data_IF_427839679832
#
_entry.id   IF_427839679832
#
_cell.length_a   1.000
_cell.length_b   1.000
_cell.length_c   1.000
_cell.angle_alpha   90.00
_cell.angle_beta   90.00
_cell.angle_gamma   90.00
#
_symmetry.space_group_name_H-M   'P 1'
#
loop_
_entity.id
_entity.type
_entity.pdbx_description
1 polymer ?
#
# COMPACT_ATOMS: atom_id res chain seq x y z
N UNK A 1 1.75 18.01 -19.46
CA UNK A 1 2.78 18.64 -19.50
C UNK A 1 3.59 18.47 -20.53
N UNK A 2 4.26 20.13 -20.81
CA UNK A 2 5.40 19.95 -21.20
C UNK A 2 6.87 20.08 -20.04
N UNK A 3 7.69 19.34 -20.34
CA UNK A 3 8.03 18.49 -18.97
C UNK A 3 9.33 19.81 -18.38
N UNK A 4 9.23 20.70 -19.13
CA UNK A 4 10.01 22.39 -18.76
C UNK A 4 9.30 23.10 -18.28
N UNK A 5 8.22 23.29 -17.94
CA UNK A 5 7.54 24.35 -18.76
C UNK A 5 7.24 25.57 -16.97
N UNK A 6 6.74 24.29 -15.81
CA UNK A 6 6.48 25.73 -14.27
C UNK A 6 7.33 26.94 -14.39
N UNK A 7 8.68 26.52 -14.93
CA UNK A 7 10.10 28.09 -14.72
C UNK A 7 9.92 28.86 -15.16
N UNK A 8 9.25 29.13 -16.78
CA UNK A 8 9.64 30.14 -17.66
C UNK A 8 8.93 31.26 -17.92
N UNK A 9 9.58 32.50 -18.29
CA UNK A 9 8.76 33.68 -18.41
C UNK A 9 7.84 33.94 -19.52
N UNK A 10 6.91 34.15 -19.69
CA UNK A 10 5.28 34.40 -20.45
C UNK A 10 6.02 35.19 -21.60
N UNK A 11 6.83 35.58 -21.86
CA UNK A 11 7.45 36.11 -23.20
C UNK A 11 8.02 34.74 -24.74
N UNK A 12 8.29 34.26 -23.76
CA UNK A 12 8.57 32.95 -24.72
C UNK A 12 7.91 32.70 -25.51
N UNK A 13 7.73 32.91 -26.93
CA UNK A 13 6.69 32.13 -27.54
C UNK A 13 6.86 31.22 -28.33
N UNK A 14 6.55 29.74 -28.28
CA UNK A 14 6.69 28.43 -29.21
C UNK A 14 5.66 28.71 -30.42
N UNK A 15 6.59 29.31 -31.82
CA UNK A 15 5.52 28.89 -33.14
C UNK A 15 5.88 27.79 -33.68
N UNK A 16 4.40 27.34 -33.39
CA UNK A 16 3.91 25.94 -34.20
C UNK A 16 4.33 24.62 -34.33
N UNK A 17 3.23 23.98 -33.32
CA UNK A 17 3.16 22.75 -32.60
C UNK A 17 3.92 22.18 -31.46
N UNK A 18 2.85 22.46 -30.30
CA UNK A 18 3.24 21.92 -28.91
C UNK A 18 3.49 20.68 -28.88
N UNK A 19 4.04 19.83 -28.91
CA UNK A 19 4.91 18.62 -28.59
C UNK A 19 4.71 18.78 -27.09
N UNK A 20 3.51 16.93 -26.39
CA UNK A 20 3.24 16.03 -27.02
C UNK A 20 1.68 16.77 -27.16
N UNK A 21 0.83 16.59 -28.46
CA UNK A 21 -0.39 16.34 -28.65
C UNK A 21 -1.33 15.36 -28.54
N UNK A 22 -0.88 14.16 -28.55
CA UNK A 22 -1.51 12.89 -28.18
C UNK A 22 -0.77 12.14 -27.53
N UNK A 23 -0.86 10.88 -26.92
CA UNK A 23 0.08 9.66 -26.42
C UNK A 23 1.03 8.89 -27.27
N UNK A 24 0.28 8.86 -28.42
CA UNK A 24 1.37 8.40 -29.47
C UNK A 24 2.48 9.05 -29.44
N UNK A 25 2.45 10.71 -29.49
CA UNK A 25 3.52 11.20 -29.20
C UNK A 25 4.76 11.17 -28.31
N UNK A 26 4.20 10.48 -26.96
CA UNK A 26 5.05 10.06 -25.99
C UNK A 26 5.52 8.90 -26.14
N UNK A 27 4.61 8.05 -26.24
CA UNK A 27 5.24 6.37 -26.40
C UNK A 27 5.07 6.30 -28.11
N UNK A 28 6.54 6.80 -28.98
CA UNK A 28 6.94 6.25 -30.33
C UNK A 28 7.02 5.07 -30.70
N UNK A 29 6.62 3.97 -31.02
CA UNK A 29 6.36 2.83 -30.94
C UNK A 29 5.29 1.99 -30.34
N UNK A 30 4.90 2.66 -29.38
CA UNK A 30 3.78 2.12 -28.14
C UNK A 30 4.45 1.43 -26.93
N UNK A 31 3.86 1.05 -26.27
CA UNK A 31 4.15 1.26 -24.57
C UNK A 31 5.13 0.16 -24.23
N UNK A 32 5.43 -1.22 -25.20
CA UNK A 32 6.47 -2.21 -25.23
C UNK A 32 7.72 -1.52 -25.43
N UNK A 33 8.00 -0.78 -26.59
CA UNK A 33 9.28 0.20 -26.74
C UNK A 33 9.32 0.76 -25.80
N UNK A 34 8.92 1.86 -25.48
CA UNK A 34 9.01 2.49 -24.20
C UNK A 34 9.60 2.02 -22.63
N UNK A 35 8.51 0.96 -22.57
CA UNK A 35 9.16 0.39 -21.79
C UNK A 35 10.54 -0.79 -21.47
N UNK A 36 10.99 -0.87 -23.07
CA UNK A 36 12.52 -1.35 -22.89
C UNK A 36 13.34 -0.78 -23.12
N UNK A 37 12.80 0.96 -23.66
CA UNK A 37 13.43 2.06 -23.55
C UNK A 37 14.08 2.75 -22.05
N UNK A 38 12.90 2.74 -21.50
CA UNK A 38 12.94 3.17 -19.99
C UNK A 38 13.81 2.39 -18.86
N UNK A 39 13.35 1.02 -18.81
CA UNK A 39 14.66 -0.32 -18.67
C UNK A 39 16.29 -0.38 -19.01
N UNK A 40 16.21 0.62 -20.04
CA UNK A 40 18.03 0.46 -20.82
C UNK A 40 18.00 1.54 -19.94
N UNK A 41 17.37 2.83 -20.37
CA UNK A 41 17.89 4.06 -19.49
C UNK A 41 18.70 4.49 -18.40
N UNK A 42 17.24 3.65 -17.44
CA UNK A 42 17.46 3.27 -16.31
C UNK A 42 18.54 2.23 -15.32
N UNK A 43 19.10 1.42 -16.64
CA UNK A 43 20.18 0.85 -16.20
C UNK A 43 21.48 1.50 -16.52
N UNK A 44 21.62 2.31 -17.88
CA UNK A 44 22.54 2.41 -18.37
C UNK A 44 22.92 4.32 -17.96
N UNK A 45 22.50 5.07 -17.46
CA UNK A 45 22.17 6.46 -16.88
C UNK A 45 22.40 7.29 -16.08
N UNK A 46 23.45 6.76 -14.86
CA UNK A 46 23.53 7.29 -13.35
C UNK A 46 22.95 8.45 -13.18
N UNK A 47 21.93 9.37 -13.81
CA UNK A 47 21.35 10.23 -13.29
C UNK A 47 20.11 10.94 -13.28
N UNK A 48 19.35 11.63 -12.41
CA UNK A 48 18.37 11.67 -11.69
C UNK A 48 17.79 12.46 -13.01
N UNK A 49 18.31 12.69 -13.60
CA UNK A 49 17.35 13.49 -14.94
C UNK A 49 16.69 12.69 -16.16
N UNK A 50 17.25 11.08 -15.82
CA UNK A 50 16.89 10.37 -16.63
C UNK A 50 16.16 9.71 -15.84
N UNK A 51 15.53 9.56 -14.41
CA UNK A 51 14.99 8.85 -13.58
C UNK A 51 13.50 9.74 -13.28
N UNK A 52 13.80 10.86 -13.29
CA UNK A 52 12.88 12.60 -13.33
C UNK A 52 11.97 12.20 -14.97
N UNK A 53 12.52 12.17 -15.92
CA UNK A 53 11.62 12.13 -17.28
C UNK A 53 10.70 10.45 -17.22
N UNK A 54 11.93 9.24 -17.10
CA UNK A 54 11.14 8.25 -16.43
C UNK A 54 9.39 8.09 -15.76
N UNK A 55 9.78 8.84 -14.66
CA UNK A 55 8.74 9.50 -14.08
C UNK A 55 7.85 9.85 -14.83
N UNK A 56 8.00 10.90 -15.56
CA UNK A 56 6.97 12.25 -15.93
C UNK A 56 6.10 11.58 -17.28
N UNK A 57 6.70 10.40 -18.26
CA UNK A 57 6.49 9.35 -19.22
C UNK A 57 5.27 8.70 -18.33
N UNK A 58 5.82 8.01 -17.31
CA UNK A 58 5.10 6.83 -16.73
C UNK A 58 3.58 7.72 -15.76
N UNK A 59 3.99 8.57 -15.40
CA UNK A 59 2.24 9.24 -15.08
C UNK A 59 1.65 9.93 -15.99
N UNK A 60 2.45 10.34 -17.20
CA UNK A 60 1.41 10.76 -18.29
C UNK A 60 0.67 9.59 -19.13
N UNK A 61 1.58 8.21 -18.83
CA UNK A 61 0.57 7.21 -19.75
C UNK A 61 0.29 6.14 -19.07
N UNK A 62 0.30 6.20 -17.60
CA UNK A 62 -0.28 5.28 -16.34
C UNK A 62 -0.60 3.99 -16.96
N UNK A 63 -2.16 4.55 -17.85
CA UNK A 63 -3.55 3.47 -18.10
C UNK A 63 -2.56 2.34 -18.83
N UNK A 64 -1.33 3.26 -19.95
CA UNK A 64 -0.82 2.29 -21.03
C UNK A 64 0.36 1.34 -20.15
N UNK A 65 0.92 1.72 -19.81
CA UNK A 65 2.45 1.29 -18.80
C UNK A 65 2.54 0.64 -17.93
N UNK A 66 0.48 0.96 -16.41
CA UNK A 66 0.89 0.07 -15.74
C UNK A 66 0.36 -1.17 -15.34
N UNK A 67 0.51 -1.88 -16.80
CA UNK A 67 0.15 -3.32 -16.81
C UNK A 67 0.89 -4.04 -15.91
N UNK A 68 0.58 -5.58 -15.35
CA UNK A 68 1.62 -6.61 -14.43
C UNK A 68 3.19 -6.37 -15.23
N UNK A 69 3.31 -6.99 -16.18
CA UNK A 69 4.43 -7.28 -16.77
C UNK A 69 5.49 -5.87 -16.76
N UNK A 70 5.16 -4.73 -17.14
CA UNK A 70 5.51 -3.87 -17.11
C UNK A 70 6.16 -2.84 -15.82
N UNK A 71 5.27 -2.74 -15.17
CA UNK A 71 5.45 -2.64 -13.97
C UNK A 71 6.56 -3.53 -13.07
N UNK A 72 6.47 -5.09 -13.34
CA UNK A 72 7.57 -5.43 -12.75
C UNK A 72 8.94 -5.04 -12.98
N UNK A 73 8.86 -5.38 -14.41
CA UNK A 73 10.01 -4.55 -15.27
C UNK A 73 11.11 -3.89 -14.98
N UNK A 74 10.15 -2.68 -14.68
CA UNK A 74 10.16 -0.94 -14.17
C UNK A 74 11.07 -1.03 -12.72
N UNK A 75 10.31 -1.86 -12.08
CA UNK A 75 10.74 -2.44 -10.95
C UNK A 75 12.45 -2.91 -10.57
N UNK A 76 11.88 -3.69 -11.30
CA UNK A 76 13.50 -4.50 -11.67
C UNK A 76 14.45 -3.60 -12.35
N UNK A 77 14.05 -2.42 -13.15
CA UNK A 77 14.94 -1.72 -13.59
C UNK A 77 15.57 -0.60 -12.50
N UNK A 78 14.73 -0.04 -11.72
CA UNK A 78 14.58 1.21 -10.76
C UNK A 78 15.50 0.63 -9.60
N UNK A 79 15.36 -1.23 -8.97
CA UNK A 79 15.96 -1.40 -8.20
C UNK A 79 17.60 -1.40 -7.85
N UNK A 80 18.03 -2.18 -9.81
CA UNK A 80 19.33 -1.73 -10.31
C UNK A 80 19.54 -0.63 -10.19
N UNK A 81 19.09 0.38 -10.17
CA UNK A 81 19.37 1.64 -10.36
C UNK A 81 19.72 2.20 -8.91
N UNK A 82 18.33 2.01 -7.79
CA UNK A 82 19.39 2.03 -6.61
C UNK A 82 20.22 1.71 -5.98
N UNK A 83 20.50 0.05 -6.42
CA UNK A 83 21.44 -0.48 -5.61
C UNK A 83 22.67 0.29 -6.27
N UNK A 84 23.04 0.67 -7.35
CA UNK A 84 24.30 1.57 -7.72
C UNK A 84 24.45 2.68 -6.90
N UNK A 85 23.51 3.42 -6.77
CA UNK A 85 23.19 5.03 -6.33
C UNK A 85 23.77 4.76 -4.87
N UNK A 86 23.11 3.81 -3.94
CA UNK A 86 23.60 3.47 -2.59
C UNK A 86 25.33 3.08 -2.52
N UNK A 87 25.61 1.83 -3.48
CA UNK A 87 26.79 1.79 -3.83
C UNK A 87 27.98 2.92 -4.15
N UNK A 88 27.78 4.15 -4.98
CA UNK A 88 28.21 4.99 -5.06
C UNK A 88 28.40 6.21 -3.68
N UNK A 89 27.33 6.19 -2.84
CA UNK A 89 27.93 6.92 -1.36
C UNK A 89 28.81 6.37 -1.07
N UNK A 90 29.85 7.82 -0.81
CA UNK A 90 30.82 7.34 0.53
C UNK A 90 32.58 6.90 -0.80
N UNK A 91 31.83 7.21 -1.76
CA UNK A 91 33.26 6.68 -2.73
C UNK A 91 33.68 8.53 -2.78
N UNK A 92 34.59 8.92 -2.99
CA UNK A 92 35.37 9.93 -3.24
C UNK A 92 35.04 10.41 -4.54
N UNK A 93 34.17 10.14 -5.31
CA UNK A 93 33.70 10.20 -7.12
C UNK A 93 34.68 11.98 -6.88
N UNK A 94 35.25 12.38 -7.34
CA UNK A 94 35.94 13.60 -8.23
C UNK A 94 34.36 13.47 -9.20
N UNK A 95 34.20 14.85 -8.34
CA UNK A 95 32.52 15.47 -8.82
C UNK A 95 32.97 16.47 -9.84
N UNK A 96 32.97 15.64 -11.07
CA UNK A 96 32.56 16.38 -11.93
C UNK A 96 31.28 17.21 -11.78
N UNK A 97 31.52 18.28 -12.33
CA UNK A 97 30.26 19.26 -12.14
C UNK A 97 29.01 18.88 -13.30
N UNK A 98 29.38 17.68 -13.85
CA UNK A 98 28.28 17.27 -14.61
C UNK A 98 27.78 15.70 -14.08
N UNK A 99 28.39 15.25 -12.99
CA UNK A 99 27.61 14.07 -12.25
C UNK A 99 26.45 14.93 -11.21
N UNK A 100 25.19 13.79 -11.12
CA UNK A 100 24.03 14.17 -9.80
C UNK A 100 24.63 13.15 -9.10
N UNK A 101 24.59 13.94 -7.54
CA UNK A 101 24.56 13.43 -6.08
C UNK A 101 24.28 12.07 -6.48
N UNK A 102 24.93 11.21 -5.99
CA UNK A 102 24.03 9.90 -5.69
C UNK A 102 22.76 9.97 -4.70
N UNK A 103 22.50 10.89 -3.74
CA UNK A 103 21.22 11.09 -3.08
C UNK A 103 20.22 11.69 -3.78
N UNK A 104 20.14 12.68 -4.75
CA UNK A 104 19.10 12.77 -5.78
C UNK A 104 18.61 12.02 -6.68
N UNK A 105 19.73 11.34 -7.26
CA UNK A 105 19.04 9.68 -7.61
C UNK A 105 18.23 8.89 -6.76
N UNK A 106 18.52 8.65 -5.73
CA UNK A 106 17.89 7.86 -4.64
C UNK A 106 16.68 8.48 -4.41
N UNK A 107 16.57 9.91 -4.39
CA UNK A 107 15.21 10.25 -4.04
C UNK A 107 14.41 10.38 -4.98
N UNK A 108 14.86 10.24 -6.64
CA UNK A 108 13.82 10.53 -7.69
C UNK A 108 13.48 9.09 -7.61
N UNK A 109 14.58 8.01 -7.49
CA UNK A 109 13.98 6.77 -7.69
C UNK A 109 12.86 6.26 -6.66
N UNK A 110 12.90 6.68 -5.66
CA UNK A 110 12.29 6.34 -3.95
C UNK A 110 10.60 6.92 -5.27
N UNK A 111 10.95 7.95 -5.62
CA UNK A 111 9.45 9.11 -5.76
C UNK A 111 9.16 8.36 -7.32
N UNK A 112 9.48 7.70 -7.76
CA UNK A 112 9.34 6.95 -9.12
C UNK A 112 8.47 5.27 -8.96
N UNK A 113 9.35 4.62 -8.07
CA UNK A 113 8.71 3.44 -7.26
C UNK A 113 7.65 3.67 -6.61
N UNK A 114 7.50 4.71 -5.71
CA UNK A 114 6.18 4.57 -4.85
C UNK A 114 4.99 5.09 -5.90
N UNK A 115 5.20 5.55 -6.80
CA UNK A 115 4.57 5.98 -8.04
C UNK A 115 3.89 4.79 -8.46
N UNK A 116 5.36 4.29 -8.82
CA UNK A 116 4.75 2.84 -9.96
C UNK A 116 3.83 2.10 -9.15
N UNK A 117 3.93 1.39 -7.54
CA UNK A 117 3.73 0.73 -6.57
C UNK A 117 2.18 0.90 -6.11
N UNK A 118 2.13 2.61 -5.76
CA UNK A 118 0.72 3.60 -4.96
C UNK A 118 0.13 4.72 -5.45
N UNK A 119 0.48 4.84 -6.82
CA UNK A 119 -0.22 5.72 -7.55
C UNK A 119 -1.82 5.36 -7.95
N UNK A 120 -2.63 6.73 -7.79
CA UNK A 120 -4.21 6.89 -7.67
C UNK A 120 -4.54 5.67 -9.04
N UNK A 121 -3.97 5.48 -9.41
CA UNK A 121 -4.28 4.97 -11.24
C UNK A 121 -3.96 3.21 -11.35
N UNK A 122 -3.37 2.83 -10.28
CA UNK A 122 -2.71 1.53 -10.41
C UNK A 122 -3.67 0.65 -9.95
N UNK A 123 -4.42 -0.27 -10.85
CA UNK A 123 -5.31 -1.12 -10.45
C UNK A 123 -4.89 -2.30 -9.64
N UNK A 124 -5.47 -2.84 -8.72
CA UNK A 124 -5.17 -3.62 -7.47
C UNK A 124 -4.75 -4.76 -7.89
N UNK A 125 -3.10 -4.64 -8.19
CA UNK A 125 -1.98 -5.19 -8.64
C UNK A 125 -1.58 -6.42 -7.73
N UNK A 126 -2.17 -7.52 -8.19
CA UNK A 126 -1.46 -8.92 -7.22
C UNK A 126 -0.35 -8.87 -6.82
N UNK A 127 0.12 -8.26 -5.83
CA UNK A 127 1.08 -7.93 -5.34
C UNK A 127 2.23 -9.21 -5.32
N UNK A 128 1.48 -10.26 -5.55
CA UNK A 128 2.58 -11.97 -5.94
C UNK A 128 2.97 -11.68 -7.08
N UNK A 129 3.04 -10.93 -7.93
CA UNK A 129 3.29 -10.81 -9.46
C UNK A 129 4.50 -9.84 -8.62
N UNK A 130 5.28 -9.36 -7.69
CA UNK A 130 7.09 -8.69 -7.20
C UNK A 130 7.74 -10.15 -6.40
N UNK A 131 6.94 -11.47 -6.55
CA UNK A 131 7.38 -12.35 -5.62
C UNK A 131 9.21 -12.42 -6.36
N UNK A 132 9.17 -12.54 -7.58
CA UNK A 132 10.14 -12.58 -8.05
C UNK A 132 11.48 -11.78 -8.06
N UNK A 133 11.26 -10.33 -7.28
CA UNK A 133 12.36 -9.37 -7.14
C UNK A 133 12.04 -9.16 -5.78
N UNK A 134 11.32 -9.17 -4.96
CA UNK A 134 10.85 -9.06 -3.59
C UNK A 134 12.32 -8.90 -3.09
N UNK A 135 13.37 -9.99 -2.46
CA UNK A 135 14.44 -10.23 -2.05
C UNK A 135 15.45 -9.55 -2.11
N UNK A 136 15.50 -9.24 -3.86
CA UNK A 136 16.87 -8.30 -4.33
C UNK A 136 16.02 -6.93 -3.84
N UNK A 137 14.87 -6.43 -4.30
CA UNK A 137 14.21 -5.09 -3.65
C UNK A 137 14.79 -4.99 -1.69
N UNK A 138 14.35 -5.58 -1.38
CA UNK A 138 14.28 -5.80 0.07
C UNK A 138 15.71 -5.99 0.63
N UNK A 139 16.96 -6.77 0.05
CA UNK A 139 17.99 -6.35 0.49
C UNK A 139 18.62 -4.79 -0.09
N UNK A 140 18.38 -4.47 -1.19
CA UNK A 140 18.68 -3.32 -1.99
C UNK A 140 18.45 -1.94 -0.92
N UNK A 141 16.98 -1.94 -0.53
CA UNK A 141 16.23 -0.88 0.24
C UNK A 141 16.95 -1.17 1.90
N UNK A 142 17.34 -1.93 2.44
CA UNK A 142 18.30 -2.01 3.12
C UNK A 142 19.63 -1.18 3.26
N UNK A 143 20.52 -1.50 2.31
CA UNK A 143 21.10 -0.56 2.17
C UNK A 143 21.16 0.92 1.86
N UNK A 144 20.16 1.28 0.77
CA UNK A 144 19.58 2.56 0.26
C UNK A 144 19.33 3.79 1.40
N UNK A 145 18.27 3.11 2.90
CA UNK A 145 18.18 3.15 3.77
C UNK A 145 19.06 4.30 4.64
N UNK A 146 20.07 3.35 5.19
CA UNK A 146 21.37 4.17 5.55
C UNK A 146 22.19 4.88 4.81
N UNK A 147 21.68 5.64 3.32
CA UNK A 147 22.63 5.97 2.70
C UNK A 147 21.97 7.49 2.21
N UNK A 148 20.55 7.48 2.63
CA UNK A 148 19.56 8.96 2.50
C UNK A 148 19.42 9.37 3.43
N UNK A 149 19.28 10.68 4.10
CA UNK A 149 18.53 11.57 5.15
C UNK A 149 17.52 12.62 4.91
N UNK A 150 17.33 12.50 3.20
CA UNK A 150 15.70 12.93 2.98
C UNK A 150 14.65 11.93 3.43
N UNK A 151 13.82 12.57 4.11
CA UNK A 151 12.66 12.14 5.05
C UNK A 151 11.48 11.72 4.07
N UNK A 152 11.28 12.14 2.83
CA UNK A 152 10.37 11.96 1.72
C UNK A 152 10.65 10.30 1.47
N UNK A 153 12.15 10.54 1.16
CA UNK A 153 12.65 8.94 -0.08
C UNK A 153 12.40 7.36 1.62
N UNK A 154 12.84 8.18 2.66
CA UNK A 154 12.87 7.34 3.73
C UNK A 154 11.46 6.90 3.82
N UNK A 155 10.47 7.55 3.94
CA UNK A 155 8.98 7.06 3.70
C UNK A 155 8.98 6.14 2.84
N UNK A 156 8.87 6.31 1.77
CA UNK A 156 8.59 6.30 0.82
C UNK A 156 9.22 4.71 0.10
N UNK A 157 10.88 4.35 0.55
CA UNK A 157 11.49 3.47 0.68
C UNK A 157 10.76 2.29 1.70
N UNK A 158 10.51 2.75 2.75
CA UNK A 158 10.64 1.65 4.14
C UNK A 158 8.80 1.75 3.39
N UNK A 159 7.77 2.25 2.64
CA UNK A 159 6.82 1.93 2.22
C UNK A 159 7.00 0.77 1.09
N UNK A 160 7.45 0.76 0.13
CA UNK A 160 8.12 -0.25 -0.54
C UNK A 160 8.84 -1.45 0.00
N UNK A 161 9.47 -1.56 1.44
CA UNK A 161 9.79 -2.33 2.33
C UNK A 161 9.16 -3.19 2.55
N UNK A 162 7.73 -3.01 3.47
CA UNK A 162 6.95 -2.93 3.73
C UNK A 162 5.95 -4.33 2.47
N UNK A 163 6.19 -3.20 1.61
CA UNK A 163 5.09 -4.27 0.50
C UNK A 163 5.72 -5.45 0.02
N UNK A 164 7.01 -5.12 0.10
CA UNK A 164 8.27 -6.65 -0.43
C UNK A 164 8.13 -7.75 0.39
N UNK A 165 7.60 -7.23 2.13
CA UNK A 165 8.00 -8.27 2.92
C UNK A 165 6.75 -8.82 2.97
N UNK A 166 5.63 -8.45 2.24
CA UNK A 166 4.55 -9.18 2.36
C UNK A 166 4.31 -9.93 1.15
N UNK A 167 4.97 -9.43 0.23
CA UNK A 167 4.71 -10.73 -1.05
C UNK A 167 6.02 -11.66 -0.31
N UNK A 168 7.26 -11.52 0.33
CA UNK A 168 8.02 -12.44 0.55
C UNK A 168 8.29 -12.20 2.41
N UNK A 169 7.44 -12.98 3.02
CA UNK A 169 8.04 -13.00 4.81
C UNK A 169 8.96 -13.53 4.70
N UNK A 170 9.87 -13.18 5.35
CA UNK A 170 11.29 -13.66 5.98
C UNK A 170 10.90 -13.57 7.40
N UNK A 171 11.82 -14.07 7.93
CA UNK A 171 11.84 -14.84 9.83
C UNK A 171 12.75 -13.04 10.27
N UNK A 172 12.26 -13.25 11.16
CA UNK A 172 12.60 -12.03 12.04
C UNK A 172 13.99 -12.17 12.64
N UNK A 173 14.97 -11.07 11.76
CA UNK A 173 16.65 -11.68 12.18
C UNK A 173 17.43 -11.73 11.18
N UNK A 174 16.65 -11.85 9.74
CA UNK A 174 17.76 -11.84 8.29
C UNK A 174 18.27 -10.20 8.26
N UNK A 175 18.95 -9.59 9.24
CA UNK A 175 19.66 -8.73 8.61
C UNK A 175 19.12 -7.72 7.94
N UNK A 176 18.20 -7.51 7.94
CA UNK A 176 17.32 -6.17 7.07
C UNK A 176 17.70 -5.23 8.25
N UNK A 177 17.31 -3.39 7.25
CA UNK A 177 17.48 -2.83 8.54
C UNK A 177 16.06 -2.37 8.99
N UNK A 178 16.16 -2.06 10.66
CA UNK A 178 15.28 -1.55 11.46
C UNK A 178 14.20 -0.81 10.84
N UNK A 179 15.10 0.49 10.27
CA UNK A 179 14.12 1.02 9.54
C UNK A 179 13.20 1.39 8.64
N UNK A 180 13.23 -0.08 7.68
CA UNK A 180 12.38 -0.22 7.08
C UNK A 180 11.01 -0.86 7.50
N UNK A 181 11.36 -1.33 8.74
CA UNK A 181 10.25 -1.51 9.74
C UNK A 181 9.60 -0.16 10.56
N UNK A 182 10.40 0.40 10.78
CA UNK A 182 9.90 1.58 11.52
C UNK A 182 9.12 2.19 10.67
N UNK A 183 7.88 3.20 11.28
CA UNK A 183 6.99 4.16 11.01
C UNK A 183 6.16 2.92 10.19
N UNK A 184 5.57 1.85 10.58
CA UNK A 184 4.57 0.77 9.98
C UNK A 184 3.67 2.09 10.35
N UNK A 185 2.49 2.61 9.48
CA UNK A 185 1.26 3.46 9.57
C UNK A 185 0.99 3.01 11.31
N UNK A 186 0.72 3.83 12.32
CA UNK A 186 -0.01 3.42 13.21
C UNK A 186 -1.52 3.12 12.47
N UNK A 187 -2.00 1.60 13.32
CA UNK A 187 -2.71 0.77 12.55
C UNK A 187 -4.38 2.16 12.89
N UNK A 188 -4.39 2.73 13.90
CA UNK A 188 -5.01 3.63 14.37
C UNK A 188 -5.23 4.50 13.38
N UNK A 189 -4.20 5.56 12.85
CA UNK A 189 -3.97 6.56 11.83
C UNK A 189 -4.87 5.73 10.12
N UNK A 190 -4.31 4.52 10.33
CA UNK A 190 -4.13 3.87 9.04
C UNK A 190 -5.54 3.79 8.47
N UNK A 191 -7.01 3.24 9.50
CA UNK A 191 -7.87 3.29 9.70
C UNK A 191 -8.33 4.41 9.44
N UNK A 192 -8.15 5.47 10.72
CA UNK A 192 -8.76 7.02 10.31
C UNK A 192 -8.80 7.21 8.87
N UNK A 193 -7.33 7.33 8.48
CA UNK A 193 -7.63 7.64 6.45
C UNK A 193 -8.63 6.62 5.56
N UNK A 194 -8.83 5.61 6.35
CA UNK A 194 -10.07 4.59 5.50
C UNK A 194 -11.34 5.16 5.49
N UNK A 195 -11.16 5.23 7.08
CA UNK A 195 -12.97 5.97 7.60
C UNK A 195 -13.23 7.58 7.11
N UNK A 196 -11.81 9.00 6.59
CA UNK A 196 -12.25 8.98 6.22
C UNK A 196 -12.44 9.59 5.07
N UNK A 197 -11.35 8.32 4.10
CA UNK A 197 -12.20 8.45 2.77
C UNK A 197 -13.44 7.81 2.84
N UNK A 198 -13.43 6.89 3.16
CA UNK A 198 -15.38 5.78 2.86
C UNK A 198 -16.23 7.18 3.42
N UNK A 199 -15.88 8.00 4.60
CA UNK A 199 -17.26 9.10 4.94
C UNK A 199 -17.23 10.21 3.52
N UNK A 200 -16.34 10.25 2.98
CA UNK A 200 -15.93 11.15 1.97
C UNK A 200 -16.30 11.15 0.36
N UNK A 201 -16.62 9.59 0.08
CA UNK A 201 -16.61 8.75 -0.88
C UNK A 201 -18.22 9.36 -1.54
N UNK A 202 -18.24 9.79 -2.41
CA UNK A 202 -19.41 10.40 -3.11
C UNK A 202 -20.18 9.69 -3.87
N UNK A 203 -19.79 8.45 -3.61
CA UNK A 203 -20.71 7.42 -4.41
C UNK A 203 -21.57 5.81 -3.30
N UNK A 204 -22.20 5.11 -4.32
CA UNK A 204 -22.57 4.37 -3.89
C UNK A 204 -21.89 3.07 -2.83
N UNK A 205 -22.42 2.77 -2.22
CA UNK A 205 -21.62 1.79 -1.22
C UNK A 205 -21.87 0.55 -1.72
N UNK A 206 -22.65 0.26 -2.10
CA UNK A 206 -23.04 -1.12 -2.48
C UNK A 206 -22.03 -1.53 -4.08
N UNK A 207 -21.49 -2.06 -4.01
CA UNK A 207 -20.62 -2.70 -4.77
C UNK A 207 -20.92 -2.86 -6.16
N UNK A 208 -21.54 -3.57 -6.34
CA UNK A 208 -22.34 -3.63 -7.76
C UNK A 208 -23.18 -2.54 -8.33
N UNK A 209 -22.89 -1.66 -7.56
CA UNK A 209 -23.74 0.16 -8.03
C UNK A 209 -22.73 1.15 -8.28
N UNK A 210 -22.88 1.34 -9.66
CA UNK A 210 -21.51 2.02 -10.02
C UNK A 210 -21.99 3.80 -10.07
N UNK A 211 -23.25 3.85 -9.38
CA UNK A 211 -24.00 5.20 -9.39
C UNK A 211 -22.75 6.71 -8.19
N UNK A 212 -22.83 7.50 -8.93
CA UNK A 212 -22.32 8.61 -7.78
C UNK A 212 -22.59 10.28 -7.69
N UNK A 213 -22.53 10.12 -6.90
CA UNK A 213 -23.65 11.91 -6.44
C UNK A 213 -23.62 12.82 -7.75
N UNK A 214 -22.74 12.63 -8.62
CA UNK A 214 -22.55 13.31 -10.04
C UNK A 214 -23.22 13.14 -10.64
N UNK A 215 -23.42 11.66 -10.64
CA UNK A 215 -24.45 11.20 -11.73
C UNK A 215 -25.70 11.16 -11.93
N UNK A 216 -25.99 10.80 -10.26
CA UNK A 216 -27.46 10.37 -9.49
C UNK A 216 -27.66 11.96 -9.73
N UNK A 217 -27.14 13.24 -9.66
CA UNK A 217 -28.07 14.43 -9.95
C UNK A 217 -28.37 15.08 -8.26
N UNK A 218 -28.38 13.97 -7.34
CA UNK A 218 -28.57 14.36 -5.67
C UNK A 218 -27.49 13.98 -5.19
N UNK A 219 -27.61 14.16 -3.55
CA UNK A 219 -26.65 13.62 -2.59
C UNK A 219 -27.27 12.33 -2.16
N UNK A 220 -26.51 11.55 -1.88
CA UNK A 220 -26.57 10.42 -1.51
C UNK A 220 -26.63 9.74 0.08
N UNK A 221 -27.61 9.06 0.58
CA UNK A 221 -28.35 9.17 1.86
C UNK A 221 -27.02 8.16 2.67
N UNK A 222 -27.20 8.55 3.71
CA UNK A 222 -26.20 7.93 4.82
C UNK A 222 -26.99 6.88 5.42
N UNK A 223 -25.83 5.86 6.14
CA UNK A 223 -26.63 4.41 6.65
C UNK A 223 -26.76 5.48 7.93
N UNK A 224 -28.00 5.19 8.25
CA UNK A 224 -28.17 6.24 9.42
C UNK A 224 -27.98 5.57 10.93
N UNK A 225 -27.02 4.46 10.81
CA UNK A 225 -26.59 3.54 11.95
C UNK A 225 -24.93 4.11 12.59
N UNK A 226 -24.34 3.51 10.98
CA UNK A 226 -23.19 3.75 11.36
C UNK A 226 -22.60 5.30 10.70
N UNK A 227 -23.12 5.89 9.85
CA UNK A 227 -22.80 7.01 9.02
C UNK A 227 -21.44 7.14 8.45
N UNK A 228 -21.00 5.78 8.01
CA UNK A 228 -19.93 5.67 7.47
C UNK A 228 -20.06 5.55 5.45
N UNK A 229 -21.00 4.02 4.85
CA UNK A 229 -21.33 4.29 3.52
C UNK A 229 -22.79 5.08 3.56
N UNK A 230 -22.35 5.67 1.99
CA UNK A 230 -23.83 6.23 1.52
C UNK A 230 -24.79 5.83 0.28
N UNK A 231 -25.38 5.73 0.29
CA UNK A 231 -26.64 4.80 -0.92
C UNK A 231 -27.38 5.71 -1.78
N UNK A 232 -27.31 5.42 -2.84
CA UNK A 232 -28.57 6.42 -4.10
C UNK A 232 -29.45 6.12 -3.94
N UNK A 233 -29.94 4.75 -2.98
CA UNK A 233 -31.17 4.26 -2.52
C UNK A 233 -31.52 3.06 -0.95
N UNK A 234 -32.95 3.44 -1.00
CA UNK A 234 -32.80 2.13 0.14
C UNK A 234 -32.60 0.76 -0.61
N UNK A 235 -33.01 0.45 -2.09
CA UNK A 235 -32.55 -0.77 -2.41
C UNK A 235 -31.26 -1.57 -2.48
N UNK A 236 -30.79 -0.46 -3.01
CA UNK A 236 -28.81 -0.64 -3.00
C UNK A 236 -28.42 -0.90 -1.38
N UNK A 237 -29.09 -0.43 -0.41
CA UNK A 237 -28.60 0.11 1.24
C UNK A 237 -29.22 -1.58 1.22
N UNK A 238 -30.38 -2.20 1.23
CA UNK A 238 -30.94 -3.64 1.49
C UNK A 238 -29.97 -4.86 1.00
N UNK A 239 -29.49 -4.34 -0.53
CA UNK A 239 -28.56 -5.18 -0.79
C UNK A 239 -27.01 -5.83 -0.09
N UNK A 240 -26.42 -4.34 0.06
CA UNK A 240 -25.50 -4.76 0.92
C UNK A 240 -25.45 -4.91 2.11
N UNK A 241 -26.78 -4.92 2.87
CA UNK A 241 -27.20 -5.28 4.01
C UNK A 241 -27.15 -6.51 4.39
N UNK A 242 -27.41 -7.11 2.95
CA UNK A 242 -27.52 -8.59 2.69
C UNK A 242 -26.11 -9.53 2.38
N UNK A 243 -25.61 -9.00 1.84
CA UNK A 243 -24.12 -9.06 2.07
C UNK A 243 -23.22 -9.11 2.76
N UNK A 244 -22.91 -8.37 2.88
CA UNK A 244 -21.77 -7.60 4.24
C UNK A 244 -21.55 -6.37 5.27
N UNK A 245 -22.46 -5.28 4.75
CA UNK A 245 -22.72 -4.16 5.82
C UNK A 245 -23.10 -4.34 6.96
N UNK A 246 -24.08 -5.56 7.01
CA UNK A 246 -24.80 -5.51 8.70
C UNK A 246 -23.41 -5.64 9.56
N UNK A 247 -22.52 -6.74 8.91
CA UNK A 247 -21.39 -7.23 10.28
C UNK A 247 -20.79 -5.84 10.43
N UNK A 248 -20.02 -5.20 9.03
CA UNK A 248 -19.55 -3.61 9.54
C UNK A 248 -19.93 -2.49 10.08
N UNK A 249 -21.16 -2.56 9.77
CA UNK A 249 -22.24 -1.49 10.87
C UNK A 249 -22.20 -1.86 12.40
N UNK A 250 -22.09 -3.20 12.46
CA UNK A 250 -22.07 -3.54 13.96
C UNK A 250 -20.68 -3.37 15.21
N UNK A 251 -19.86 -3.51 13.87
CA UNK A 251 -17.80 -3.22 14.55
C UNK A 251 -17.69 -1.84 14.03
N UNK A 252 -18.27 -1.53 13.68
CA UNK A 252 -18.72 0.19 13.03
C UNK A 252 -18.80 1.29 14.38
N UNK A 253 -20.29 0.56 14.79
CA UNK A 253 -20.88 0.95 16.20
C UNK A 253 -20.29 0.55 17.58
N UNK A 254 -19.72 -0.54 17.52
CA UNK A 254 -19.11 -0.66 18.88
C UNK A 254 -17.58 -0.24 19.20
N UNK A 255 -17.09 -0.09 18.24
CA UNK A 255 -15.72 0.79 17.74
C UNK A 255 -16.38 2.38 18.38
N UNK A 256 -16.83 3.03 17.36
CA UNK A 256 -17.27 4.35 17.25
C UNK A 256 -17.87 4.71 19.15
N UNK A 257 -18.42 3.70 19.62
CA UNK A 257 -18.96 3.62 20.97
C UNK A 257 -17.98 3.53 22.02
N UNK A 258 -16.99 2.64 21.58
CA UNK A 258 -15.53 2.52 22.62
C UNK A 258 -15.07 3.77 22.71
N UNK A 259 -14.65 4.41 21.81
CA UNK A 259 -14.00 5.59 22.21
C UNK A 259 -14.52 6.50 21.81
N UNK A 260 -15.77 6.66 21.77
CA UNK A 260 -16.46 7.67 22.33
C UNK A 260 -16.47 9.05 21.15
N UNK A 261 -16.11 8.73 20.15
CA UNK A 261 -15.91 9.82 18.92
C UNK A 261 -16.72 9.24 18.01
N UNK A 262 -17.90 9.90 17.36
CA UNK A 262 -18.65 10.61 16.37
C UNK A 262 -17.26 10.80 14.92
N UNK A 263 -18.02 9.44 14.13
CA UNK A 263 -17.87 8.86 12.90
C UNK A 263 -17.64 10.09 12.10
N UNK A 264 -17.13 11.16 11.63
CA UNK A 264 -17.45 12.21 10.61
C UNK A 264 -16.12 12.08 9.68
N UNK A 265 -16.99 12.80 8.47
CA UNK A 265 -15.98 12.99 7.56
C UNK A 265 -14.90 14.62 7.63
N UNK A 266 -13.74 13.78 7.68
CA UNK A 266 -12.14 14.87 7.78
C UNK A 266 -11.91 14.87 9.16
N UNK A 267 -11.91 13.59 10.10
CA UNK A 267 -11.10 13.53 10.83
C UNK A 267 -10.11 13.64 11.41
N UNK A 268 -9.55 14.73 12.49
CA UNK A 268 -8.10 14.67 12.80
C UNK A 268 -7.02 13.31 13.10
N UNK A 269 -6.54 12.66 12.04
CA UNK A 269 -6.11 11.87 12.39
C UNK A 269 -5.40 11.11 14.07
N UNK A 270 -4.78 12.62 14.50
CA UNK A 270 -3.93 12.75 15.94
C UNK A 270 -4.57 12.20 17.09
N UNK A 271 -6.15 13.16 16.78
CA UNK A 271 -7.00 13.17 18.08
C UNK A 271 -7.46 11.97 17.56
N UNK A 272 -7.69 11.05 16.37
CA UNK A 272 -8.10 9.72 16.67
C UNK A 272 -7.26 8.79 17.27
N UNK A 273 -6.24 8.52 16.69
CA UNK A 273 -4.95 7.82 17.01
C UNK A 273 -4.83 7.93 18.99
N UNK A 274 -4.95 9.56 19.46
CA UNK A 274 -5.22 9.72 20.93
C UNK A 274 -6.20 8.91 21.63
N UNK A 275 -7.42 9.05 20.64
CA UNK A 275 -8.38 8.61 21.81
C UNK A 275 -8.62 7.17 21.82
N UNK A 276 -8.03 6.18 20.27
CA UNK A 276 -8.12 4.92 20.35
C UNK A 276 -6.93 4.18 21.71
N UNK A 277 -5.88 5.13 21.64
CA UNK A 277 -4.85 4.98 22.67
C UNK A 277 -4.78 5.00 23.95
N UNK A 278 -6.03 5.94 24.32
CA UNK A 278 -7.32 6.15 25.95
C UNK A 278 -7.83 5.28 26.00
N UNK A 279 -8.44 4.23 25.19
CA UNK A 279 -9.14 3.48 25.44
C UNK A 279 -8.74 2.22 25.34
N UNK A 280 -6.81 1.67 25.00
CA UNK A 280 -6.78 0.59 25.11
C UNK A 280 -7.40 -0.67 24.22
N UNK A 281 -7.60 -0.02 22.98
CA UNK A 281 -8.46 -0.70 22.13
C UNK A 281 -8.05 -1.77 21.48
N UNK A 282 -8.89 -2.89 21.44
CA UNK A 282 -8.17 -4.16 21.13
C UNK A 282 -8.28 -4.53 19.59
N UNK A 283 -6.57 -4.40 19.49
CA UNK A 283 -5.79 -4.27 18.07
C UNK A 283 -6.53 -5.39 17.36
N UNK A 284 -6.84 -6.42 17.49
CA UNK A 284 -6.71 -7.44 16.93
C UNK A 284 -8.29 -7.18 16.12
N UNK A 285 -9.42 -6.44 17.43
CA UNK A 285 -10.72 -5.91 16.36
C UNK A 285 -10.51 -5.08 15.75
N UNK A 286 -9.90 -4.38 15.68
CA UNK A 286 -9.64 -3.37 14.83
C UNK A 286 -8.86 -3.70 13.48
N UNK A 287 -8.12 -4.54 13.16
CA UNK A 287 -7.92 -5.03 12.35
C UNK A 287 -8.49 -6.36 11.65
N UNK A 288 -9.83 -6.68 11.99
CA UNK A 288 -10.85 -7.40 11.77
C UNK A 288 -11.74 -6.56 10.96
N UNK A 289 -12.00 -5.19 11.66
CA UNK A 289 -12.92 -4.67 11.01
C UNK A 289 -12.05 -3.51 9.78
N UNK A 290 -10.88 -3.37 10.17
CA UNK A 290 -10.44 -3.17 8.94
C UNK A 290 -10.51 -3.72 7.11
N UNK A 291 -9.87 -4.64 7.68
CA UNK A 291 -9.96 -6.02 6.52
C UNK A 291 -11.31 -5.53 6.43
N UNK A 292 -12.63 -6.03 7.07
CA UNK A 292 -13.94 -5.97 6.26
C UNK A 292 -14.31 -5.02 5.95
N UNK A 293 -13.93 -3.71 5.97
CA UNK A 293 -14.30 -2.51 5.44
C UNK A 293 -14.00 -1.77 3.91
N UNK A 294 -11.71 -2.68 3.88
CA UNK A 294 -11.44 -2.48 2.73
C UNK A 294 -11.82 -3.15 1.64
N UNK A 295 -12.24 -4.76 2.01
CA UNK A 295 -13.33 -5.24 0.69
C UNK A 295 -14.54 -4.74 0.31
N UNK A 296 -15.61 -3.81 1.61
CA UNK A 296 -16.13 -2.85 0.86
C UNK A 296 -16.07 -1.50 0.18
N UNK A 297 -14.94 -1.39 0.00
CA UNK A 297 -14.10 -0.47 -0.97
C UNK A 297 -14.61 -0.22 -2.43
N UNK A 298 -15.86 0.04 -2.45
CA UNK A 298 -16.01 0.25 -3.75
C UNK A 298 -14.98 0.86 -5.23
N UNK A 299 -13.99 1.50 -5.09
CA UNK A 299 -12.58 1.74 -5.56
C UNK A 299 -12.07 0.42 -6.03
N UNK A 300 -11.43 -0.44 -5.51
CA UNK A 300 -11.02 -1.89 -5.13
C UNK A 300 -12.11 -2.66 -6.67
N UNK A 301 -12.98 -3.06 -6.58
CA UNK A 301 -13.90 -3.72 -6.97
C UNK A 301 -14.36 -3.39 -8.79
N UNK A 302 -13.67 -2.55 -9.66
CA UNK A 302 -14.13 -1.87 -10.72
C UNK A 302 -13.75 -2.74 -11.80
N UNK A 303 -13.01 -3.54 -12.07
CA UNK A 303 -12.21 -4.13 -12.72
C UNK A 303 -12.06 -6.04 -12.96
N UNK A 304 -14.11 -5.81 -12.69
CA UNK A 304 -14.36 -6.90 -13.21
C UNK A 304 -15.76 -7.22 -14.49
N UNK A 305 -15.08 -7.77 -15.57
CA UNK A 305 -15.73 -7.89 -16.78
C UNK A 305 -16.77 -8.96 -15.98
N UNK A 306 -17.97 -9.38 -17.09
CA UNK A 306 -18.80 -10.13 -15.99
C UNK A 306 -19.10 -11.52 -17.45
N UNK A 307 -17.43 -12.53 -17.07
CA UNK A 307 -17.41 -13.64 -17.86
C UNK A 307 -16.85 -14.76 -16.59
N UNK A 308 -17.62 -15.79 -15.67
CA UNK A 308 -16.80 -16.80 -15.47
C UNK A 308 -17.60 -16.48 -13.70
N UNK A 309 -18.64 -17.56 -13.54
CA UNK A 309 -18.85 -17.58 -11.72
C UNK A 309 -18.00 -18.72 -11.24
N UNK A 310 -16.47 -18.34 -10.86
CA UNK A 310 -16.01 -19.51 -9.78
C UNK A 310 -16.26 -18.91 -8.44
N UNK A 311 -17.00 -20.25 -8.20
CA UNK A 311 -17.32 -20.39 -6.38
C UNK A 311 -15.75 -21.01 -6.02
N UNK A 312 -15.22 -20.26 -5.27
CA UNK A 312 -14.27 -20.71 -4.30
C UNK A 312 -13.94 -19.42 -3.46
N UNK A 313 -14.27 -19.98 -2.13
CA UNK A 313 -14.39 -19.51 -0.80
C UNK A 313 -12.77 -19.48 -0.53
N UNK A 314 -12.51 -18.38 0.17
CA UNK A 314 -10.68 -18.31 0.48
C UNK A 314 -10.16 -16.93 0.16
N UNK A 315 -8.90 -16.11 1.10
CA UNK A 315 -8.09 -15.44 0.49
C UNK A 315 -8.76 -14.08 0.01
N UNK A 316 -9.47 -13.17 1.75
CA UNK A 316 -8.72 -12.19 1.87
C UNK A 316 -7.15 -11.86 1.59
N UNK A 317 -6.78 -10.57 1.13
CA UNK A 317 -5.62 -9.85 0.67
C UNK A 317 -4.85 -10.25 1.88
N UNK A 318 -3.86 -10.59 1.63
CA UNK A 318 -3.10 -10.79 3.10
C UNK A 318 -2.09 -9.45 3.19
N UNK A 319 -2.17 -8.27 2.60
CA UNK A 319 -2.11 -6.99 3.22
C UNK A 319 -2.80 -6.43 3.71
N UNK A 320 -3.91 -6.75 4.02
CA UNK A 320 -4.98 -6.28 5.45
C UNK A 320 -4.68 -7.27 6.90
N UNK A 321 -3.57 -8.19 6.70
CA UNK A 321 -3.43 -8.61 7.26
C UNK A 321 -1.96 -8.41 8.22
N UNK A 322 -1.04 -7.47 7.59
CA UNK A 322 0.01 -6.92 8.10
C UNK A 322 -0.53 -5.61 9.42
N UNK A 323 -1.55 -4.84 8.92
CA UNK A 323 -2.11 -4.10 10.49
C UNK A 323 -2.46 -5.24 11.39
N UNK A 324 -3.64 -6.56 11.04
CA UNK A 324 -4.07 -7.34 11.43
C UNK A 324 -2.76 -7.89 12.37
N UNK A 325 -1.49 -8.19 12.10
CA UNK A 325 -0.97 -9.24 12.44
C UNK A 325 0.27 -8.81 13.04
N UNK A 326 1.43 -7.74 12.86
CA UNK A 326 1.81 -6.32 13.67
C UNK A 326 1.18 -6.28 15.17
N UNK A 327 -0.16 -5.82 14.84
CA UNK A 327 -1.41 -5.27 16.16
C UNK A 327 -1.54 -7.01 17.00
N UNK A 328 -1.25 -8.01 16.29
CA UNK A 328 -1.14 -9.38 16.80
C UNK A 328 -0.24 -9.97 17.52
N UNK A 329 1.30 -9.19 16.94
CA UNK A 329 2.90 -9.70 17.55
C UNK A 329 3.16 -8.88 18.60
N UNK A 330 2.35 -7.92 18.92
CA UNK A 330 2.75 -6.78 19.98
C UNK A 330 1.93 -7.17 20.98
N UNK A 331 0.86 -8.34 21.16
CA UNK A 331 -0.22 -8.45 22.59
C UNK A 331 0.73 -9.61 23.18
N UNK A 332 1.63 -10.22 22.66
CA UNK A 332 1.79 -11.43 23.69
C UNK A 332 3.05 -11.62 23.96
N UNK A 333 3.42 -11.19 25.17
CA UNK A 333 4.29 -10.51 26.58
C UNK A 333 3.75 -10.40 27.65
N UNK A 334 2.63 -10.96 28.29
CA UNK A 334 2.81 -11.04 29.77
C UNK A 334 2.05 -12.56 29.65
N UNK A 335 3.03 -13.22 29.87
CA UNK A 335 2.60 -14.67 31.13
C UNK A 335 2.32 -14.85 32.20
N UNK A 336 0.75 -14.71 31.98
CA UNK A 336 0.38 -15.82 33.43
C UNK A 336 1.58 -16.51 33.74
N UNK A 337 1.73 -16.21 35.31
CA UNK A 337 2.44 -17.37 35.81
C UNK A 337 1.32 -18.78 36.38
N UNK A 338 1.71 -19.96 36.21
CA UNK A 338 0.72 -20.86 36.61
C UNK A 338 1.53 -21.72 37.33
N UNK A 339 1.47 -21.34 38.87
CA UNK A 339 1.86 -22.19 39.83
C UNK A 339 1.70 -23.58 39.99
N UNK A 340 2.17 -24.65 39.94
CA UNK A 340 1.92 -25.98 39.98
C UNK A 340 1.70 -26.06 41.44
N UNK A 341 0.54 -26.36 41.74
CA UNK A 341 0.42 -27.02 43.10
C UNK A 341 0.77 -28.79 42.56
N UNK A 342 1.75 -29.15 43.71
CA UNK A 342 2.26 -30.74 43.98
C UNK A 342 0.81 -31.15 44.82
N UNK A 343 0.59 -32.36 43.75
CA UNK A 343 -0.31 -33.35 44.36
C UNK A 343 0.66 -34.77 43.98
N UNK A 344 1.01 -35.48 45.03
CA UNK A 344 1.30 -36.38 45.44
C UNK A 344 0.09 -37.72 45.21
N UNK A 345 0.46 -39.22 44.34
CA UNK A 345 0.06 -40.17 44.21
C UNK A 345 0.55 -41.22 43.24
N UNK A 346 1.48 -41.79 43.08
CA UNK A 346 1.04 -43.35 43.99
C UNK A 346 1.73 -44.47 42.81
N UNK A 347 2.35 -45.38 42.54
CA UNK A 347 2.66 -46.35 41.74
C UNK A 347 2.08 -47.33 41.95
N UNK A 348 1.12 -47.82 40.96
CA UNK A 348 1.13 -49.20 40.98
C UNK A 348 1.03 -50.11 39.92
N UNK A 349 2.29 -51.24 40.66
CA UNK A 349 3.29 -52.28 39.63
C UNK A 349 1.92 -52.74 38.75
N UNK A 350 3.03 -53.46 37.78
CA UNK A 350 2.42 -54.47 36.92
C UNK A 350 3.40 -55.72 37.45
N UNK A 351 2.65 -57.10 37.47
CA UNK A 351 3.32 -58.60 37.80
C UNK A 351 4.29 -58.48 36.12
N UNK A 352 5.45 -59.33 36.73
CA UNK A 352 6.03 -60.04 35.61
C UNK A 352 5.51 -61.48 35.09
N UNK A 353 5.30 -61.69 34.24
CA UNK A 353 4.88 -63.27 33.84
C UNK A 353 6.19 -64.09 33.78
N UNK A 354 6.48 -64.69 34.37
CA UNK A 354 6.97 -65.52 34.29
C UNK A 354 7.28 -67.10 33.49
N UNK A 355 8.12 -67.46 32.81
CA UNK A 355 8.66 -68.85 32.43
C UNK A 355 8.81 -69.82 33.04
N UNK A 356 8.04 -71.00 33.01
CA UNK A 356 7.83 -72.59 33.23
C UNK A 356 6.78 -72.54 34.46
#
# INVERSE_FOLDING_TARGET
MCLASSLRHPSQRFRRRLWPTSKDDVLPGGAHVMVDALCFWLKTAPTSVVVQAGLAIYETCTEDLSTPGFTLRLLDAIHRHLDSAASDIGKDILLSPSYDLPEHRIIALAEFADGILFGVTTPSCDIMLFAPIADRVLNTLSRVLNATSDSTALQQLSRIGRLMRLVRPRAAGEGLDPDLFSGVPDGFRAFCNLLNRMTSLRACGWPECSLTERNAGRPMRLCGRCHVFRYCGEACQKQHWRGSHKTVCKGLRTFSAQIKVTIEPAMDPDIFVAACREVELDIDFLAELYGLMAVEDATMGRSRNPLGTCRTGSRVTELETEIGLHLCQRGRCYGRHNTPQQTTLEAQQCPRVSNK
#
